data_IF_093299299316
#
_entry.id   IF_093299299316
#
_cell.length_a   1.000
_cell.length_b   1.000
_cell.length_c   1.000
_cell.angle_alpha   90.00
_cell.angle_beta   90.00
_cell.angle_gamma   90.00
#
_symmetry.space_group_name_H-M   'P 1'
#
loop_
_entity.id
_entity.type
_entity.pdbx_description
1 polymer ?
#
# COMPACT_ATOMS: atom_id res chain seq x y z
N UNK A 1 -10.13 -6.99 12.85
CA UNK A 1 -10.55 -6.71 13.98
C UNK A 1 -9.48 -5.27 14.21
N UNK A 2 -9.93 -4.41 14.17
CA UNK A 2 -9.84 -2.70 14.43
C UNK A 2 -9.01 -2.86 15.56
N UNK A 3 -7.95 -3.59 15.94
CA UNK A 3 -7.21 -3.04 17.57
C UNK A 3 -5.83 -2.64 17.03
N UNK A 4 -5.69 -1.75 17.62
CA UNK A 4 -4.37 -0.35 17.52
C UNK A 4 -3.53 -0.81 18.99
N UNK A 5 -2.80 -1.31 18.83
CA UNK A 5 -1.33 -1.56 19.73
C UNK A 5 -0.80 0.28 20.10
N UNK A 6 -1.12 1.11 20.82
CA UNK A 6 -0.28 2.26 21.18
C UNK A 6 0.31 1.84 22.41
N UNK A 7 1.82 1.82 21.88
CA UNK A 7 2.93 1.32 22.93
C UNK A 7 2.89 2.61 23.64
N UNK A 8 2.93 2.71 24.58
CA UNK A 8 3.43 3.44 25.92
C UNK A 8 4.40 3.19 26.73
N UNK A 9 6.08 3.88 26.33
CA UNK A 9 6.70 3.88 27.23
C UNK A 9 7.19 2.78 28.23
N UNK A 10 7.92 1.62 27.93
CA UNK A 10 8.18 0.74 28.76
C UNK A 10 7.41 -0.51 29.62
N UNK A 11 6.49 -0.53 28.65
CA UNK A 11 5.41 -1.75 29.15
C UNK A 11 5.05 -2.11 28.44
N UNK A 12 5.52 -2.64 27.18
CA UNK A 12 5.77 -3.84 26.23
C UNK A 12 6.44 -4.74 26.54
N UNK A 13 5.59 -5.53 27.03
CA UNK A 13 5.72 -7.05 26.71
C UNK A 13 6.11 -7.87 25.67
N UNK A 14 7.24 -7.98 25.33
CA UNK A 14 7.80 -8.71 24.59
C UNK A 14 8.22 -10.47 24.58
N UNK A 15 7.69 -10.93 23.73
CA UNK A 15 8.08 -12.42 23.88
C UNK A 15 8.81 -12.96 23.15
N UNK A 16 9.50 -13.98 22.46
CA UNK A 16 9.93 -14.68 21.51
C UNK A 16 8.96 -15.15 20.75
N UNK A 17 8.75 -14.93 19.24
CA UNK A 17 7.96 -14.98 18.25
C UNK A 17 6.94 -14.32 17.97
N UNK A 18 6.84 -13.33 18.91
CA UNK A 18 6.09 -12.21 19.05
C UNK A 18 5.65 -11.58 17.49
N UNK A 19 4.43 -11.16 17.06
CA UNK A 19 4.35 -10.56 15.59
C UNK A 19 4.09 -8.96 16.25
N UNK A 20 4.80 -8.01 15.87
CA UNK A 20 4.49 -6.47 16.23
C UNK A 20 4.28 -5.56 15.36
N UNK A 21 3.11 -5.14 15.47
CA UNK A 21 2.28 -3.92 14.62
C UNK A 21 3.02 -2.78 14.89
N UNK A 22 3.62 -1.88 13.97
CA UNK A 22 4.14 -0.77 14.19
C UNK A 22 3.81 0.15 12.88
N UNK A 23 3.61 1.28 13.53
CA UNK A 23 3.49 2.15 12.69
C UNK A 23 5.03 3.05 12.10
N UNK A 24 5.05 3.00 10.77
CA UNK A 24 6.06 3.27 9.93
C UNK A 24 7.03 4.32 10.77
N UNK A 25 6.53 5.87 11.36
CA UNK A 25 6.65 6.64 12.06
C UNK A 25 7.31 6.39 13.09
N UNK A 26 7.33 5.43 14.05
CA UNK A 26 7.76 5.32 15.31
C UNK A 26 8.70 3.93 15.10
N UNK A 27 9.37 3.35 13.40
CA UNK A 27 9.95 2.23 13.74
C UNK A 27 11.32 2.07 14.44
N UNK A 28 12.23 3.70 14.87
CA UNK A 28 13.45 3.70 15.11
C UNK A 28 13.13 3.57 16.51
N UNK A 29 11.99 4.45 17.03
CA UNK A 29 11.48 4.09 18.57
C UNK A 29 11.46 2.04 19.04
N UNK A 30 10.64 1.64 18.05
CA UNK A 30 10.64 0.56 18.32
C UNK A 30 11.87 -0.05 18.32
N UNK A 31 12.95 0.23 17.39
CA UNK A 31 14.22 -0.61 17.51
C UNK A 31 14.79 -0.37 18.48
N UNK A 32 14.93 1.43 18.97
CA UNK A 32 15.90 1.29 20.35
C UNK A 32 15.20 0.53 21.79
N UNK A 33 14.05 0.35 21.95
CA UNK A 33 13.05 -0.63 22.68
C UNK A 33 13.45 -1.94 22.81
N UNK A 34 13.91 -2.97 21.35
CA UNK A 34 14.14 -3.94 21.46
C UNK A 34 15.51 -3.77 21.52
N UNK A 35 16.61 -3.25 21.03
CA UNK A 35 17.83 -3.20 21.41
C UNK A 35 17.96 -3.20 23.06
N UNK A 36 17.35 -2.98 24.14
CA UNK A 36 17.29 -2.60 25.44
C UNK A 36 16.95 -4.34 26.08
N UNK A 37 16.23 -4.99 25.05
CA UNK A 37 15.58 -6.02 25.69
C UNK A 37 16.41 -7.45 25.33
N UNK A 38 17.66 -7.56 25.68
CA UNK A 38 18.76 -8.60 25.31
C UNK A 38 17.78 -10.38 25.37
N UNK A 39 16.85 -10.37 25.74
CA UNK A 39 16.39 -11.53 26.14
C UNK A 39 15.17 -11.93 25.01
N UNK A 40 14.97 -11.15 24.04
CA UNK A 40 13.95 -11.37 23.02
C UNK A 40 14.56 -11.72 21.93
N UNK A 41 14.10 -12.86 21.00
CA UNK A 41 15.09 -13.03 19.73
C UNK A 41 13.48 -13.46 18.77
N UNK A 42 14.01 -13.79 17.77
CA UNK A 42 13.08 -14.31 16.33
C UNK A 42 11.77 -14.06 16.69
N UNK A 43 11.48 -12.36 16.69
CA UNK A 43 10.16 -11.38 16.46
C UNK A 43 10.40 -11.42 15.19
N UNK A 44 8.66 -10.45 15.03
CA UNK A 44 8.56 -10.39 13.40
C UNK A 44 7.94 -8.84 13.50
N UNK A 45 8.11 -8.27 12.48
CA UNK A 45 7.55 -6.58 12.51
C UNK A 45 6.89 -6.78 11.33
N UNK A 46 5.79 -5.67 11.46
CA UNK A 46 4.67 -5.88 10.61
C UNK A 46 4.70 -4.21 10.92
N UNK A 47 5.09 -3.48 9.10
CA UNK A 47 4.86 -1.70 9.45
C UNK A 47 3.67 -1.51 8.96
N UNK A 48 3.01 -0.14 8.67
CA UNK A 48 1.82 0.82 7.47
C UNK A 48 1.43 2.24 8.44
N UNK A 49 0.69 2.18 7.40
CA UNK A 49 0.03 3.10 7.66
C UNK A 49 0.62 4.19 7.41
N UNK A 50 1.88 4.34 6.78
CA UNK A 50 2.55 5.68 6.43
C UNK A 50 3.08 5.28 5.43
N UNK A 51 3.25 6.60 4.07
CA UNK A 51 4.19 6.54 2.85
C UNK A 51 5.25 6.47 3.38
N UNK A 52 5.94 7.31 3.90
CA UNK A 52 7.34 7.60 3.95
C UNK A 52 7.98 7.36 5.89
N UNK A 53 9.23 7.03 6.02
CA UNK A 53 10.20 6.76 4.53
C UNK A 53 9.90 5.21 4.16
N UNK A 54 10.14 4.95 3.17
CA UNK A 54 10.13 3.84 2.25
C UNK A 54 11.11 3.03 2.83
N UNK A 55 11.13 1.60 2.96
CA UNK A 55 11.73 0.70 3.43
C UNK A 55 13.21 0.57 2.81
N UNK A 56 14.31 1.39 2.66
CA UNK A 56 15.38 1.17 1.64
C UNK A 56 16.86 0.36 3.02
N UNK A 57 17.81 -0.25 1.79
CA UNK A 57 18.74 -0.75 2.53
C UNK A 57 19.38 0.04 4.33
N UNK A 58 19.63 1.22 4.29
CA UNK A 58 19.92 2.25 4.94
C UNK A 58 19.06 2.13 6.56
N UNK A 59 17.64 2.03 6.01
CA UNK A 59 16.85 1.56 7.38
C UNK A 59 17.20 0.27 8.00
N UNK A 60 16.87 -0.95 6.44
CA UNK A 60 16.66 -1.79 6.96
C UNK A 60 18.10 -2.62 7.75
N UNK A 61 19.10 -1.98 7.64
CA UNK A 61 20.30 -2.07 8.46
C UNK A 61 20.37 -1.68 9.68
N UNK A 62 19.73 -1.02 9.97
CA UNK A 62 19.43 -0.67 11.69
C UNK A 62 18.76 -1.57 12.17
N UNK A 63 17.96 -2.62 11.44
CA UNK A 63 17.00 -3.50 12.40
C UNK A 63 17.57 -4.29 13.21
N UNK A 64 17.44 -4.11 14.66
CA UNK A 64 17.81 -5.13 15.71
C UNK A 64 18.12 -6.73 15.30
N UNK A 65 18.86 -7.81 15.52
CA UNK A 65 18.85 -8.86 15.09
C UNK A 65 17.70 -9.81 15.69
N UNK A 66 17.16 -9.37 16.76
CA UNK A 66 16.14 -10.19 17.07
C UNK A 66 14.97 -10.02 16.35
N UNK A 67 14.67 -9.12 15.34
CA UNK A 67 13.57 -9.06 14.74
C UNK A 67 14.46 -10.11 13.49
N UNK A 68 13.90 -11.36 12.90
CA UNK A 68 13.81 -12.41 12.07
C UNK A 68 12.92 -11.84 10.73
N UNK A 69 11.86 -11.32 10.33
CA UNK A 69 10.90 -11.17 9.57
C UNK A 69 10.46 -9.62 9.87
N UNK A 70 10.71 -8.88 8.36
CA UNK A 70 9.84 -7.59 8.73
C UNK A 70 9.13 -7.53 7.33
N UNK A 71 7.77 -7.18 7.38
CA UNK A 71 6.73 -7.52 6.53
C UNK A 71 6.18 -5.15 6.68
N UNK A 72 6.49 -4.60 5.51
CA UNK A 72 6.40 -3.61 4.77
C UNK A 72 5.42 -3.05 4.14
N UNK A 73 4.56 -2.06 4.10
CA UNK A 73 4.46 -1.33 2.63
C UNK A 73 5.80 -0.57 2.05
N UNK A 74 5.85 -0.24 0.99
CA UNK A 74 6.57 0.48 0.30
C UNK A 74 8.55 0.52 0.31
N UNK A 75 7.86 -1.08 0.23
CA UNK A 75 9.96 -1.76 0.27
C UNK A 75 10.37 -1.41 -1.20
N UNK A 76 11.83 -0.56 -0.30
CA UNK A 76 12.86 -0.50 -1.64
C UNK A 76 14.18 -0.80 -1.69
N UNK A 77 14.14 -2.08 -0.76
CA UNK A 77 15.31 -2.41 -1.02
C UNK A 77 15.02 -4.10 -0.81
N UNK A 78 16.00 -4.98 -1.67
CA UNK A 78 15.72 -6.69 -2.06
C UNK A 78 16.33 -7.06 -0.90
N UNK A 79 15.23 -8.33 0.05
CA UNK A 79 15.98 -9.19 1.25
C UNK A 79 15.18 -9.76 1.26
N UNK A 80 15.77 -11.26 2.08
CA UNK A 80 14.71 -12.35 2.68
C UNK A 80 14.26 -12.33 3.67
N UNK A 81 14.35 -11.09 4.16
CA UNK A 81 13.67 -11.19 5.63
C UNK A 81 13.06 -9.79 5.59
N UNK A 82 13.14 -9.14 4.49
CA UNK A 82 11.88 -7.86 4.48
C UNK A 82 10.94 -8.38 3.41
N UNK A 83 9.87 -8.31 3.56
CA UNK A 83 8.85 -8.64 2.85
C UNK A 83 8.06 -7.59 2.45
N UNK A 84 7.92 -7.26 1.14
CA UNK A 84 6.57 -6.30 0.81
C UNK A 84 4.83 -6.88 1.35
N UNK A 85 4.55 -6.16 1.60
CA UNK A 85 2.99 -6.50 1.72
C UNK A 85 2.13 -5.29 0.86
N UNK A 86 1.36 -5.56 0.65
CA UNK A 86 0.15 -4.21 0.02
C UNK A 86 -0.11 -2.87 1.02
N UNK A 87 0.13 -1.65 0.34
CA UNK A 87 -1.01 -0.62 1.24
C UNK A 87 -2.50 -0.99 0.89
N UNK A 88 -2.91 -1.38 0.06
CA UNK A 88 -4.27 -2.07 0.16
C UNK A 88 -5.70 -0.82 0.16
N UNK A 89 -6.45 -0.69 0.60
CA UNK A 89 -7.83 0.18 0.81
C UNK A 89 -7.07 1.10 1.77
N UNK A 90 -7.61 2.31 1.78
CA UNK A 90 -8.03 3.40 2.89
C UNK A 90 -8.73 2.96 4.07
N UNK A 91 -8.04 2.85 4.98
CA UNK A 91 -9.10 2.55 6.31
C UNK A 91 -9.93 3.43 6.57
N UNK A 92 -10.85 3.28 7.79
CA UNK A 92 -11.83 4.21 8.08
C UNK A 92 -11.35 6.24 8.66
N UNK A 93 -10.23 5.98 9.16
CA UNK A 93 -9.78 7.37 9.07
C UNK A 93 -9.39 8.10 7.59
N UNK A 94 -8.96 7.18 6.62
CA UNK A 94 -8.73 8.23 4.91
C UNK A 94 -9.79 7.93 4.57
N UNK A 95 -10.82 9.47 4.91
CA UNK A 95 -11.67 9.25 4.44
C UNK A 95 -12.17 9.75 2.63
N UNK A 96 -11.18 10.35 2.63
CA UNK A 96 -10.52 10.80 0.80
C UNK A 96 -10.41 9.51 -0.05
N UNK A 97 -10.23 8.24 0.83
CA UNK A 97 -9.51 7.24 -0.03
C UNK A 97 -11.21 6.48 -0.31
N UNK A 98 -11.35 5.35 -0.90
CA UNK A 98 -12.11 4.17 -1.06
C UNK A 98 -11.84 3.37 0.03
N UNK A 99 -13.19 2.78 0.67
CA UNK A 99 -13.47 2.05 2.02
C UNK A 99 -14.09 0.55 1.33
N UNK A 100 -13.39 -0.33 2.20
CA UNK A 100 -14.47 -1.21 2.42
C UNK A 100 -15.79 -1.85 1.80
N UNK A 101 -16.73 -0.95 2.74
CA UNK A 101 -17.84 -0.89 2.37
C UNK A 101 -18.75 -0.19 1.03
N UNK A 102 -18.11 0.72 0.69
CA UNK A 102 -17.98 1.09 -0.53
C UNK A 102 -17.88 0.13 -1.75
N UNK A 103 -17.35 -0.88 -1.80
CA UNK A 103 -16.63 -1.73 -2.57
C UNK A 103 -17.52 -3.05 -2.73
N UNK A 104 -17.75 -3.54 -1.52
CA UNK A 104 -18.73 -4.58 -1.24
C UNK A 104 -19.97 -4.36 -1.73
N UNK A 105 -20.31 -3.75 -2.44
CA UNK A 105 -21.99 -4.02 -2.95
C UNK A 105 -21.57 -3.96 -4.39
N UNK A 106 -20.20 -3.22 -4.73
CA UNK A 106 -20.10 -3.16 -6.11
C UNK A 106 -19.39 -3.91 -6.80
N UNK A 107 -18.22 -4.61 -6.40
CA UNK A 107 -17.14 -5.15 -7.33
C UNK A 107 -17.86 -6.91 -8.05
N UNK A 108 -18.94 -7.29 -7.89
CA UNK A 108 -18.72 -8.12 -8.58
C UNK A 108 -19.87 -7.64 -9.88
N UNK A 109 -20.56 -6.99 -9.55
CA UNK A 109 -21.54 -6.42 -10.58
C UNK A 109 -20.31 -5.48 -11.34
N UNK A 110 -19.62 -4.74 -11.12
CA UNK A 110 -18.78 -3.97 -11.38
C UNK A 110 -18.23 -4.73 -13.02
N UNK A 111 -17.64 -5.67 -12.25
CA UNK A 111 -16.71 -6.48 -13.61
C UNK A 111 -17.29 -6.50 -14.82
N UNK A 112 -19.04 -6.96 -14.34
CA UNK A 112 -20.46 -7.65 -15.78
C UNK A 112 -20.57 -5.91 -16.57
N UNK A 113 -20.21 -4.79 -15.77
CA UNK A 113 -20.19 -3.39 -16.55
C UNK A 113 -20.13 -2.68 -17.55
N UNK A 114 -20.42 -2.66 -18.78
CA UNK A 114 -19.57 -2.41 -19.92
C UNK A 114 -18.73 -0.77 -19.77
N UNK A 115 -17.47 -0.84 -20.09
CA UNK A 115 -17.09 0.27 -20.08
C UNK A 115 -16.85 1.38 -21.34
N UNK A 116 -17.53 2.44 -20.54
CA UNK A 116 -17.15 3.65 -21.76
C UNK A 116 -16.26 4.35 -21.95
N UNK A 117 -15.07 4.43 -21.03
CA UNK A 117 -13.93 5.42 -21.14
C UNK A 117 -12.52 4.30 -21.26
N UNK A 118 -11.81 4.77 -22.01
CA UNK A 118 -10.63 3.50 -21.90
C UNK A 118 -9.66 3.93 -20.90
N UNK A 119 -9.31 5.36 -20.96
CA UNK A 119 -8.14 5.52 -19.38
C UNK A 119 -8.50 6.52 -18.67
N UNK A 120 -8.86 6.43 -17.26
CA UNK A 120 -8.86 7.48 -16.43
C UNK A 120 -7.08 8.02 -16.01
N UNK A 121 -7.33 9.45 -15.63
CA UNK A 121 -6.48 10.11 -15.60
C UNK A 121 -6.82 11.00 -14.03
N UNK A 122 -7.16 10.48 -13.09
CA UNK A 122 -7.57 11.20 -11.55
C UNK A 122 -6.49 10.68 -10.31
N UNK A 123 -5.62 11.64 -10.17
CA UNK A 123 -5.17 11.67 -8.58
C UNK A 123 -4.42 13.26 -8.67
N UNK A 124 -4.14 13.04 -7.33
CA UNK A 124 -3.28 14.54 -6.49
C UNK A 124 -2.15 14.88 -7.43
N UNK A 125 -1.81 16.06 -8.40
CA UNK A 125 -0.56 16.19 -8.32
C UNK A 125 0.37 16.25 -7.96
N UNK A 126 -0.10 17.36 -6.60
CA UNK A 126 0.62 17.85 -5.97
C UNK A 126 1.47 16.73 -5.11
N UNK A 127 1.10 15.84 -4.21
CA UNK A 127 1.97 14.28 -4.02
C UNK A 127 3.20 14.46 -4.57
N UNK A 128 3.26 14.26 -5.47
CA UNK A 128 4.80 13.95 -6.27
C UNK A 128 5.20 14.51 -8.08
N UNK A 129 5.99 14.98 -7.91
CA UNK A 129 6.49 15.70 -9.57
C UNK A 129 6.33 14.98 -10.58
N UNK A 130 6.65 13.53 -10.70
CA UNK A 130 6.31 12.97 -12.04
C UNK A 130 4.95 12.78 -12.34
N UNK A 131 3.62 13.26 -11.01
CA UNK A 131 2.30 13.80 -11.44
C UNK A 131 2.31 14.40 -12.65
N UNK A 132 2.94 15.56 -12.70
CA UNK A 132 2.75 17.16 -13.10
C UNK A 132 2.97 16.38 -14.55
N UNK A 133 3.91 15.42 -15.01
CA UNK A 133 4.64 15.07 -16.19
C UNK A 133 3.24 14.16 -16.83
N UNK A 134 3.00 13.44 -15.81
CA UNK A 134 1.92 11.91 -16.48
C UNK A 134 0.46 12.96 -16.65
N UNK A 135 -0.08 13.75 -16.19
CA UNK A 135 -0.83 14.47 -16.49
C UNK A 135 -0.88 15.34 -17.56
N UNK A 136 0.38 15.94 -18.19
CA UNK A 136 0.96 16.44 -19.45
C UNK A 136 1.28 15.37 -20.77
N UNK A 137 1.27 14.32 -20.08
CA UNK A 137 1.28 13.47 -20.94
C UNK A 137 0.13 12.76 -22.03
N UNK A 138 -1.00 12.64 -20.73
CA UNK A 138 -1.94 12.18 -20.96
C UNK A 138 -3.49 13.66 -21.59
N UNK A 139 -2.64 15.15 -21.54
CA UNK A 139 -3.83 16.21 -21.09
C UNK A 139 -4.63 16.03 -22.89
N UNK A 140 -3.60 15.69 -23.81
CA UNK A 140 -4.88 15.97 -25.25
C UNK A 140 -5.05 14.55 -25.79
N UNK A 141 -5.45 13.65 -25.31
CA UNK A 141 -5.67 12.17 -25.76
C UNK A 141 -7.09 12.08 -26.00
N UNK A 142 -8.02 12.38 -26.83
CA UNK A 142 -9.39 12.14 -26.79
C UNK A 142 -9.82 10.70 -26.15
N UNK A 143 -9.09 9.85 -25.78
CA UNK A 143 -9.62 8.55 -25.36
C UNK A 143 -9.32 8.45 -23.91
N UNK A 144 -9.29 9.43 -23.16
CA UNK A 144 -8.79 9.36 -21.88
C UNK A 144 -9.74 10.56 -21.45
N UNK A 145 -9.82 9.89 -19.88
CA UNK A 145 -10.66 11.17 -18.86
C UNK A 145 -9.79 11.63 -18.07
N UNK A 146 -9.21 13.01 -18.46
CA UNK A 146 -8.63 13.33 -17.65
C UNK A 146 -9.20 14.43 -16.26
N UNK A 147 -10.17 14.39 -15.41
CA UNK A 147 -10.48 14.78 -14.93
C UNK A 147 -9.95 15.61 -13.75
N UNK A 148 -10.07 17.01 -13.16
CA UNK A 148 -9.96 17.30 -11.74
C UNK A 148 -10.30 16.42 -10.82
N UNK A 149 -9.70 16.98 -9.50
CA UNK A 149 -10.12 15.83 -8.37
C UNK A 149 -11.57 16.24 -8.46
N UNK A 150 -12.13 15.13 -7.92
CA UNK A 150 -13.48 15.17 -8.51
C UNK A 150 -14.14 15.13 -6.61
N UNK A 151 -15.51 14.96 -6.10
CA UNK A 151 -16.07 14.07 -5.37
C UNK A 151 -15.98 12.70 -5.43
N UNK A 152 -15.76 12.16 -3.79
CA UNK A 152 -15.96 10.57 -4.47
C UNK A 152 -16.35 9.63 -4.85
N UNK A 153 -18.12 10.32 -4.94
CA UNK A 153 -18.54 9.39 -5.90
C UNK A 153 -19.04 9.34 -6.61
N UNK A 154 -18.36 10.66 -7.59
CA UNK A 154 -18.33 10.90 -8.76
C UNK A 154 -16.81 9.62 -9.55
N UNK A 155 -15.59 10.25 -8.51
CA UNK A 155 -14.93 9.23 -8.91
C UNK A 155 -14.82 7.82 -8.92
N UNK A 156 -15.74 7.39 -7.64
CA UNK A 156 -16.38 6.03 -7.91
C UNK A 156 -17.21 5.59 -9.04
N UNK A 157 -17.71 6.54 -9.89
CA UNK A 157 -18.40 6.28 -11.24
C UNK A 157 -17.39 6.11 -12.42
N UNK A 158 -16.69 7.29 -12.41
CA UNK A 158 -15.04 7.21 -13.06
C UNK A 158 -14.59 6.06 -13.32
N UNK A 159 -14.25 5.48 -12.04
CA UNK A 159 -13.95 4.04 -12.15
C UNK A 159 -14.48 2.62 -12.67
N UNK A 160 -15.95 2.71 -12.09
CA UNK A 160 -16.57 1.65 -12.62
C UNK A 160 -16.66 1.92 -14.42
N UNK A 161 -16.68 2.80 -14.77
CA UNK A 161 -16.96 3.21 -16.56
C UNK A 161 -15.62 2.88 -17.22
N UNK A 162 -14.54 2.83 -16.55
CA UNK A 162 -12.83 2.65 -17.51
C UNK A 162 -12.22 1.45 -17.18
N UNK A 163 -11.63 1.25 -18.38
CA UNK A 163 -11.09 0.24 -18.82
C UNK A 163 -9.46 -0.06 -18.12
N UNK A 164 -8.96 1.39 -17.58
CA UNK A 164 -7.59 1.86 -17.22
C UNK A 164 -7.64 2.48 -16.22
N UNK A 165 -7.20 2.71 -15.16
CA UNK A 165 -6.53 3.83 -14.55
C UNK A 165 -5.14 4.33 -14.20
N UNK A 166 -4.59 5.22 -14.55
CA UNK A 166 -3.20 5.82 -14.43
C UNK A 166 -3.06 5.80 -12.67
N UNK A 167 -1.92 5.00 -12.23
CA UNK A 167 -1.76 4.67 -10.51
C UNK A 167 -0.48 5.58 -10.75
N UNK A 168 -0.04 6.61 -10.44
CA UNK A 168 1.49 7.05 -9.98
C UNK A 168 1.48 6.97 -9.08
N UNK A 169 2.93 6.95 -8.80
CA UNK A 169 3.58 6.86 -7.21
C UNK A 169 2.97 8.50 -6.36
N UNK A 170 2.93 8.45 -5.36
CA UNK A 170 2.94 9.50 -4.61
C UNK A 170 2.99 9.89 -3.46
N UNK A 171 2.96 9.89 -2.53
CA UNK A 171 3.80 9.98 -0.77
C UNK A 171 4.42 9.24 -0.61
N UNK A 172 4.08 7.50 -1.10
CA UNK A 172 4.36 6.84 -1.10
C UNK A 172 4.94 6.06 -2.56
N UNK A 173 5.55 4.62 -2.67
CA UNK A 173 5.66 3.72 -3.74
C UNK A 173 4.95 3.04 -3.82
N UNK A 174 3.76 2.44 -3.52
CA UNK A 174 2.41 2.14 -3.90
C UNK A 174 1.65 3.11 -3.02
N UNK A 175 0.65 3.32 -4.03
CA UNK A 175 -0.91 4.00 -3.36
C UNK A 175 -1.78 3.33 -3.51
N UNK A 176 -2.81 3.51 -2.56
CA UNK A 176 -4.22 3.39 -2.74
C UNK A 176 -5.16 3.00 -3.88
N UNK A 177 -4.91 3.55 -5.06
CA UNK A 177 -5.11 4.30 -6.53
C UNK A 177 -5.23 3.24 -7.18
N UNK A 178 -3.54 2.06 -7.00
CA UNK A 178 -3.75 0.75 -8.00
C UNK A 178 -4.76 -0.14 -6.81
N UNK A 179 -4.68 -0.83 -5.80
CA UNK A 179 -5.54 -1.44 -5.22
C UNK A 179 -6.81 -1.32 -5.52
N UNK A 180 -7.58 0.13 -5.52
CA UNK A 180 -8.47 0.57 -5.45
C UNK A 180 -9.09 0.09 -7.24
N UNK A 181 -8.58 0.60 -8.08
CA UNK A 181 -8.54 -0.31 -9.88
C UNK A 181 -8.78 -1.41 -9.97
N UNK A 182 -7.90 -2.26 -9.10
CA UNK A 182 -7.84 -3.90 -9.15
C UNK A 182 -9.05 -4.38 -8.43
N UNK A 183 -9.66 -3.73 -7.43
CA UNK A 183 -11.09 -3.95 -6.78
C UNK A 183 -12.27 -3.47 -7.73
N UNK A 184 -12.13 -2.69 -8.23
CA UNK A 184 -12.99 -2.21 -9.11
C UNK A 184 -13.04 -2.76 -10.80
N UNK A 185 -12.16 -3.52 -10.62
CA UNK A 185 -12.08 -4.57 -11.93
C UNK A 185 -11.63 -3.01 -13.40
N UNK A 186 -10.93 -2.64 -12.76
CA UNK A 186 -9.72 -1.40 -13.45
C UNK A 186 -8.51 -2.17 -13.67
N UNK A 187 -8.05 -2.02 -14.95
CA UNK A 187 -6.51 -2.34 -15.41
C UNK A 187 -5.30 -1.22 -14.56
N UNK A 188 -4.83 -1.16 -13.56
CA UNK A 188 -4.06 0.02 -13.39
C UNK A 188 -3.03 -0.12 -14.47
N UNK A 189 -2.73 1.19 -14.32
CA UNK A 189 -1.32 1.84 -15.65
C UNK A 189 -0.37 2.70 -14.47
N UNK A 190 1.13 2.24 -14.35
CA UNK A 190 2.10 2.36 -13.57
C UNK A 190 3.03 2.80 -13.89
N UNK A 191 3.98 3.80 -13.72
CA UNK A 191 5.59 4.17 -14.08
C UNK A 191 6.41 3.32 -13.53
N UNK A 192 7.45 3.25 -13.59
CA UNK A 192 8.58 2.15 -13.21
C UNK A 192 9.33 2.90 -12.08
N UNK A 193 8.49 3.43 -11.29
CA UNK A 193 9.02 4.08 -10.30
C UNK A 193 8.82 3.03 -9.09
N UNK A 194 7.76 1.91 -9.19
CA UNK A 194 8.00 1.40 -7.93
C UNK A 194 7.98 -0.09 -8.57
N UNK A 195 8.31 -1.47 -8.28
CA UNK A 195 8.20 -2.40 -9.21
C UNK A 195 7.23 -3.46 -8.17
N UNK A 196 5.80 -3.32 -8.55
CA UNK A 196 4.82 -4.12 -8.23
C UNK A 196 4.77 -5.31 -7.91
N UNK A 197 6.26 -6.18 -9.18
CA UNK A 197 5.76 -7.49 -9.05
C UNK A 197 6.55 -8.02 -7.95
N UNK A 198 7.64 -7.28 -7.05
CA UNK A 198 7.46 -7.59 -5.50
C UNK A 198 6.45 -8.12 -4.85
N UNK A 199 5.12 -7.07 -4.84
CA UNK A 199 4.20 -7.57 -4.38
C UNK A 199 3.34 -8.66 -4.51
N UNK A 200 2.80 -8.55 -6.32
CA UNK A 200 2.10 -10.10 -6.89
C UNK A 200 2.65 -10.43 -8.28
N UNK A 201 3.27 -11.29 -8.19
CA UNK A 201 3.78 -11.86 -9.15
C UNK A 201 3.71 -11.35 -11.12
N UNK A 202 4.05 -11.21 -11.82
CA UNK A 202 3.98 -10.78 -13.07
C UNK A 202 2.79 -11.82 -13.94
N UNK A 203 2.82 -13.17 -13.22
CA UNK A 203 1.79 -14.06 -14.14
C UNK A 203 0.51 -14.10 -13.32
N UNK A 204 0.67 -13.35 -12.46
CA UNK A 204 -0.61 -13.16 -11.44
C UNK A 204 -1.70 -12.05 -11.79
N UNK A 205 -1.12 -10.34 -11.73
CA UNK A 205 -1.51 -9.60 -12.51
C UNK A 205 -0.66 -8.59 -13.09
N UNK A 206 -0.72 -8.92 -14.53
CA UNK A 206 -0.27 -7.68 -15.27
C UNK A 206 -0.85 -6.40 -15.33
N UNK A 207 0.32 -5.55 -14.36
CA UNK A 207 -0.02 -3.67 -14.87
C UNK A 207 0.60 -3.46 -16.19
N UNK A 208 0.22 -3.09 -16.69
CA UNK A 208 0.95 -2.16 -18.20
C UNK A 208 1.53 -0.69 -17.25
N UNK A 209 2.56 -0.95 -17.99
CA UNK A 209 3.81 -0.13 -17.72
C UNK A 209 2.92 1.73 -18.64
N UNK A 210 3.59 2.93 -18.20
CA UNK A 210 3.18 3.96 -19.01
C UNK A 210 4.07 4.09 -20.37
N UNK A 211 5.27 3.38 -20.09
CA UNK A 211 5.71 3.53 -21.51
C UNK A 211 5.13 3.15 -22.77
N UNK A 212 4.24 1.72 -22.34
CA UNK A 212 3.46 0.51 -23.28
C UNK A 212 2.25 1.73 -23.95
N UNK A 213 1.71 2.57 -22.91
CA UNK A 213 0.52 2.90 -23.32
C UNK A 213 0.37 3.60 -24.85
N UNK A 214 -0.02 3.18 -25.23
CA UNK A 214 -0.70 3.80 -26.38
C UNK A 214 -2.27 3.16 -27.02
N UNK A 215 -3.34 4.27 -27.42
CA UNK A 215 -5.35 3.12 -27.70
C UNK A 215 -4.64 1.53 -28.68
N UNK A 216 -3.64 1.60 -29.38
CA UNK A 216 -3.86 -0.29 -29.53
C UNK A 216 -3.76 -0.97 -28.83
N UNK A 217 -2.78 -0.61 -27.96
CA UNK A 217 -1.72 -1.70 -27.16
C UNK A 217 -3.13 -2.01 -26.31
N UNK A 218 -3.65 -0.89 -25.87
CA UNK A 218 -4.56 -0.77 -24.37
C UNK A 218 -5.96 -1.82 -25.20
N UNK A 219 -6.40 -1.26 -26.07
CA UNK A 219 -7.56 -2.58 -26.35
C UNK A 219 -6.83 -3.82 -26.93
N UNK A 220 -5.99 -4.04 -27.65
CA UNK A 220 -5.59 -5.42 -28.06
C UNK A 220 -5.19 -5.99 -26.68
N UNK A 221 -4.95 -5.58 -25.34
CA UNK A 221 -4.05 -6.09 -24.21
C UNK A 221 -5.45 -6.27 -22.92
N UNK A 222 -6.60 -6.00 -23.10
CA UNK A 222 -7.59 -5.57 -22.56
C UNK A 222 -8.18 -6.91 -21.79
N UNK A 223 -8.85 -7.50 -22.88
CA UNK A 223 -9.27 -8.53 -22.65
C UNK A 223 -8.86 -10.08 -22.08
N UNK A 224 -7.29 -9.97 -22.24
CA UNK A 224 -6.42 -10.90 -21.60
C UNK A 224 -6.09 -10.14 -20.47
N UNK A 225 -5.89 -8.76 -20.06
CA UNK A 225 -5.30 -8.61 -18.72
C UNK A 225 -6.62 -8.24 -17.77
N UNK A 226 -7.84 -8.20 -17.94
CA UNK A 226 -9.01 -8.34 -17.41
C UNK A 226 -9.46 -9.80 -16.55
N UNK A 227 -9.22 -10.73 -17.65
CA UNK A 227 -9.29 -12.28 -17.28
C UNK A 227 -7.94 -12.56 -16.44
N UNK A 228 -7.39 -12.10 -16.03
CA UNK A 228 -5.96 -12.51 -15.54
C UNK A 228 -6.37 -11.97 -14.28
N UNK A 229 -7.38 -10.78 -14.14
CA UNK A 229 -7.53 -9.88 -12.85
C UNK A 229 -8.76 -10.99 -12.25
N UNK A 230 -9.82 -11.47 -12.91
CA UNK A 230 -10.75 -12.02 -12.39
C UNK A 230 -10.20 -13.45 -11.99
N UNK A 231 -9.11 -13.88 -12.73
CA UNK A 231 -9.13 -15.35 -12.41
C UNK A 231 -8.18 -15.08 -10.94
N UNK A 232 -7.97 -14.45 -10.64
CA UNK A 232 -6.85 -13.72 -8.83
C UNK A 232 -7.72 -13.50 -8.16
N UNK A 233 -8.56 -12.85 -8.40
CA UNK A 233 -9.74 -11.92 -7.00
C UNK A 233 -9.34 -12.47 -6.00
N UNK A 234 -9.11 -13.92 -5.75
CA UNK A 234 -8.60 -14.11 -3.98
C UNK A 234 -7.50 -13.43 -3.61
N UNK A 235 -6.31 -13.35 -4.41
CA UNK A 235 -5.13 -12.67 -3.77
C UNK A 235 -5.21 -11.23 -3.26
N UNK A 236 -6.54 -10.30 -3.99
CA UNK A 236 -6.87 -9.26 -3.44
C UNK A 236 -7.11 -9.35 -1.93
N UNK A 237 -7.33 -10.29 -1.48
CA UNK A 237 -8.11 -10.85 0.22
C UNK A 237 -6.92 -10.79 1.16
N UNK A 238 -7.44 -10.41 2.53
CA UNK A 238 -6.15 -10.53 3.18
C UNK A 238 -6.02 -11.73 4.11
N UNK A 239 -7.35 -12.80 3.82
CA UNK A 239 -6.98 -14.37 3.86
C UNK A 239 -5.65 -14.60 3.32
N UNK A 240 -5.58 -14.38 1.61
CA UNK A 240 -4.46 -14.84 0.99
C UNK A 240 -3.21 -14.42 0.98
N UNK A 241 -3.02 -13.34 1.56
CA UNK A 241 -1.64 -12.80 2.10
C UNK A 241 -1.20 -13.40 3.37
N UNK A 242 -2.38 -13.05 4.41
CA UNK A 242 -1.82 -14.20 5.50
C UNK A 242 -1.61 -15.68 5.63
N UNK A 243 -1.99 -16.52 4.22
CA UNK A 243 -1.85 -17.64 4.26
C UNK A 243 -0.39 -18.00 3.17
N UNK A 244 -0.20 -16.96 2.36
CA UNK A 244 0.55 -17.04 1.32
C UNK A 244 1.88 -16.55 1.63
N UNK A 245 1.82 -15.57 2.47
CA UNK A 245 3.15 -15.06 2.41
C UNK A 245 3.44 -14.41 3.94
N UNK A 246 2.37 -14.30 4.67
CA UNK A 246 2.47 -14.32 6.42
C UNK A 246 2.40 -15.52 6.70
N UNK A 247 1.70 -16.96 6.66
CA UNK A 247 1.76 -18.19 7.22
C UNK A 247 3.48 -18.47 7.61
N UNK A 248 4.53 -17.51 7.10
CA UNK A 248 5.83 -17.66 7.93
C UNK A 248 5.91 -17.22 9.25
N UNK A 249 4.65 -16.49 9.63
CA UNK A 249 4.32 -15.55 11.66
C UNK A 249 3.56 -17.13 12.01
N UNK A 250 4.39 -18.04 12.99
CA UNK A 250 3.55 -18.48 13.61
C UNK A 250 2.58 -17.60 14.56
N UNK A 251 1.17 -18.17 14.39
CA UNK A 251 0.29 -17.55 15.09
C UNK A 251 0.32 -17.80 17.01
N UNK A 252 1.00 -16.55 17.10
CA UNK A 252 0.79 -16.39 18.93
C UNK A 252 -0.41 -15.78 18.73
N UNK A 253 -1.51 -16.41 19.60
CA UNK A 253 -3.22 -16.63 20.21
C UNK A 253 -3.28 -15.21 21.01
N UNK A 254 -2.23 -14.25 21.63
CA UNK A 254 -2.50 -13.30 22.77
C UNK A 254 -2.25 -11.96 22.42
N UNK A 255 -3.29 -11.09 21.98
CA UNK A 255 -3.29 -9.83 21.83
C UNK A 255 -3.14 -8.95 22.80
N UNK A 256 -2.61 -8.37 23.14
CA UNK A 256 -2.78 -7.47 24.59
C UNK A 256 -2.13 -6.22 24.09
N UNK A 257 -3.06 -5.70 25.14
CA UNK A 257 -3.10 -4.00 25.83
C UNK A 257 -3.33 -3.08 24.30
N UNK A 258 -4.01 -2.59 25.15
CA UNK A 258 -4.65 -0.91 24.36
C UNK A 258 -4.28 -0.21 25.19
N UNK A 259 -4.48 1.21 24.61
CA UNK A 259 -3.63 2.54 25.26
C UNK A 259 -4.12 4.09 24.30
N UNK A 260 -4.65 4.35 25.22
CA UNK A 260 -5.41 5.89 24.62
C UNK A 260 -4.09 7.31 24.14
N UNK A 261 -3.93 7.31 22.99
CA UNK A 261 -3.05 8.41 22.57
C UNK A 261 -3.79 10.07 23.39
N UNK A 262 -2.79 10.28 23.71
CA UNK A 262 -2.51 11.61 24.70
C UNK A 262 -2.20 12.88 23.95
N UNK A 263 -1.75 13.93 24.35
CA UNK A 263 -1.25 15.10 23.89
C UNK A 263 0.41 14.76 23.86
N UNK A 264 1.17 14.84 25.01
CA UNK A 264 2.45 13.83 25.06
C UNK A 264 2.81 13.03 23.60
N UNK A 265 1.84 11.89 23.53
CA UNK A 265 2.42 11.25 22.17
C UNK A 265 2.18 12.22 21.17
N UNK A 266 1.53 12.98 21.04
CA UNK A 266 1.14 13.69 19.82
C UNK A 266 2.28 14.87 19.54
N UNK A 267 2.78 15.00 20.32
CA UNK A 267 4.15 15.98 20.56
C UNK A 267 5.70 15.28 20.16
N UNK A 268 5.21 14.03 21.09
CA UNK A 268 6.50 13.05 20.54
C UNK A 268 6.54 12.28 19.30
N UNK A 269 5.58 12.40 18.41
CA UNK A 269 5.30 11.97 17.36
C UNK A 269 6.06 13.15 16.26
N UNK A 270 5.28 14.10 16.38
CA UNK A 270 6.16 15.39 15.99
C UNK A 270 7.57 15.81 15.72
N UNK A 271 8.09 15.14 17.00
CA UNK A 271 9.89 15.16 17.04
C UNK A 271 10.24 13.84 16.42
N UNK A 272 9.96 12.62 16.38
CA UNK A 272 10.37 11.80 15.56
C UNK A 272 10.12 11.49 14.66
N UNK A 273 8.96 12.20 13.17
CA UNK A 273 8.85 12.96 12.20
C UNK A 273 9.90 13.69 11.77
N UNK A 274 10.36 14.87 12.34
CA UNK A 274 11.72 15.62 12.67
C UNK A 274 12.78 14.69 12.33
N UNK A 275 12.96 14.01 13.39
CA UNK A 275 14.53 13.18 13.20
C UNK A 275 14.67 12.29 12.41
N UNK A 276 13.42 11.86 11.85
CA UNK A 276 13.13 10.41 10.78
C UNK A 276 13.83 11.68 9.51
N UNK A 277 12.80 12.52 9.20
CA UNK A 277 13.22 13.25 7.86
C UNK A 277 15.18 13.86 7.92
N UNK A 278 15.26 13.81 9.26
CA UNK A 278 17.21 14.49 9.02
C UNK A 278 17.82 13.36 8.94
N UNK A 279 17.52 12.04 9.41
CA UNK A 279 18.46 11.14 9.09
C UNK A 279 18.39 10.24 7.90
N UNK A 280 16.73 11.08 7.13
CA UNK A 280 16.97 9.85 5.60
C UNK A 280 16.38 10.78 4.90
N UNK A 281 16.40 12.17 4.71
CA UNK A 281 16.52 13.28 3.92
C UNK A 281 17.90 13.90 3.55
#
# INVERSE_FOLDING_TARGET
GDEFLIYRRNKLKISEGDIIFCKTDFILELFSILRKNKKVNNISILTHQMANPPIEEKLFKLKPSCIKYWFSINVAYENTNLIPIPLGLGNKYATTNLQIEEIKEGVIENYKREKKNTVLVNFNPTTNKIREKIILYFKDLNWVTNEPIKEKKDFIEDLFISKYSVCPIGWGLDTHRYWESLYFGVIPIVDNSYDYSKLLTPSEFKYLDISEVNLTNLEKKYDMLIKKLLDNLEKLTISWWFKHKIDLLQRNKNIREFLDYNFFDKVYKRFLKLRMRLNFG
#
